data_IF_343130689228
#
_entry.id   IF_343130689228
#
_cell.length_a   1.000
_cell.length_b   1.000
_cell.length_c   1.000
_cell.angle_alpha   90.00
_cell.angle_beta   90.00
_cell.angle_gamma   90.00
#
_symmetry.space_group_name_H-M   'P 1'
#
loop_
_entity.id
_entity.type
_entity.pdbx_description
1 polymer ?
#
# COMPACT_ATOMS: atom_id res chain seq x y z
N UNK A 1 -22.13 -83.08 19.09
CA UNK A 1 -21.58 -82.30 18.15
C UNK A 1 -22.23 -81.69 17.44
N UNK A 2 -21.18 -80.58 17.55
CA UNK A 2 -20.70 -79.71 16.66
C UNK A 2 -21.92 -79.08 15.49
N UNK A 3 -22.81 -77.96 15.39
CA UNK A 3 -22.22 -76.73 14.23
C UNK A 3 -22.91 -75.58 14.19
N UNK A 4 -22.49 -74.31 14.50
CA UNK A 4 -22.54 -73.14 14.05
C UNK A 4 -23.84 -72.49 12.72
N UNK A 5 -24.78 -71.84 12.79
CA UNK A 5 -24.75 -70.61 11.92
C UNK A 5 -25.22 -69.59 12.91
N UNK A 6 -24.43 -67.99 12.20
CA UNK A 6 -24.11 -66.78 12.44
C UNK A 6 -25.78 -66.59 11.77
N UNK A 7 -26.09 -64.86 12.26
CA UNK A 7 -27.08 -64.28 11.64
C UNK A 7 -27.03 -62.74 11.99
N UNK A 8 -26.63 -62.43 11.64
CA UNK A 8 -25.92 -60.41 12.07
C UNK A 8 -27.61 -59.54 11.55
N UNK A 9 -27.25 -58.68 12.60
CA UNK A 9 -27.82 -57.23 12.11
C UNK A 9 -28.84 -56.49 12.90
N UNK A 10 -28.86 -55.04 13.03
CA UNK A 10 -27.81 -53.88 12.75
C UNK A 10 -28.15 -52.64 13.68
N UNK A 11 -27.18 -52.52 14.53
CA UNK A 11 -27.53 -50.96 15.14
C UNK A 11 -27.53 -49.98 14.87
N UNK A 12 -29.13 -49.27 14.55
CA UNK A 12 -29.17 -47.92 13.71
C UNK A 12 -28.57 -46.45 14.81
N UNK A 13 -27.53 -46.23 14.39
CA UNK A 13 -26.90 -45.46 15.03
C UNK A 13 -27.59 -43.79 14.18
N UNK A 14 -28.96 -42.79 15.22
CA UNK A 14 -29.30 -42.09 14.28
C UNK A 14 -27.45 -40.70 13.50
N UNK A 15 -27.44 -40.46 13.44
CA UNK A 15 -26.35 -39.35 12.24
C UNK A 15 -26.75 -38.17 12.45
N UNK A 16 -26.60 -37.29 13.48
CA UNK A 16 -26.66 -35.93 13.51
C UNK A 16 -25.88 -34.75 12.13
N UNK A 17 -26.54 -34.57 11.41
CA UNK A 17 -26.39 -34.04 10.25
C UNK A 17 -25.88 -32.91 10.70
N UNK A 18 -24.51 -32.46 11.12
CA UNK A 18 -23.49 -31.20 11.00
C UNK A 18 -23.92 -30.20 9.67
N UNK A 19 -24.72 -29.37 9.62
CA UNK A 19 -24.91 -28.57 8.06
C UNK A 19 -23.22 -27.25 8.63
N UNK A 20 -22.34 -27.54 8.33
CA UNK A 20 -21.09 -26.88 8.25
C UNK A 20 -21.57 -26.24 7.26
N UNK A 21 -22.26 -24.52 7.50
CA UNK A 21 -22.47 -23.53 6.22
C UNK A 21 -20.77 -22.75 6.18
N UNK A 22 -20.34 -23.46 4.97
CA UNK A 22 -19.06 -22.92 4.32
C UNK A 22 -19.00 -21.37 4.16
N UNK A 23 -18.61 -20.73 5.09
CA UNK A 23 -18.45 -19.00 4.95
C UNK A 23 -16.78 -19.03 4.14
N UNK A 24 -17.77 -18.51 2.82
CA UNK A 24 -16.01 -17.97 1.75
C UNK A 24 -15.88 -16.81 2.33
N UNK A 25 -14.99 -16.73 3.12
CA UNK A 25 -14.39 -15.32 3.56
C UNK A 25 -13.71 -14.67 2.29
N UNK A 26 -14.73 -13.44 1.04
CA UNK A 26 -13.88 -12.61 0.62
C UNK A 26 -13.38 -11.63 1.04
N UNK A 27 -12.27 -12.01 2.10
CA UNK A 27 -11.25 -11.49 3.32
C UNK A 27 -10.40 -10.54 2.72
N UNK A 28 -9.72 -10.75 1.58
CA UNK A 28 -8.72 -10.03 0.66
C UNK A 28 -8.92 -8.39 0.28
N UNK A 29 -10.11 -7.87 -0.17
CA UNK A 29 -10.32 -6.89 -0.69
C UNK A 29 -10.60 -6.04 0.43
N UNK A 30 -11.25 -6.05 1.60
CA UNK A 30 -11.46 -5.05 2.57
C UNK A 30 -10.14 -4.96 3.38
N UNK A 31 -9.15 -5.62 3.71
CA UNK A 31 -7.68 -5.08 4.00
C UNK A 31 -6.87 -4.12 3.45
N UNK A 32 -7.24 -3.87 2.10
CA UNK A 32 -6.24 -3.48 1.05
C UNK A 32 -6.74 -1.78 1.74
N UNK A 33 -7.71 -1.73 2.26
CA UNK A 33 -8.41 0.20 2.01
C UNK A 33 -8.23 0.85 3.45
N UNK A 34 -7.71 -0.53 4.31
CA UNK A 34 -7.53 -0.64 6.02
C UNK A 34 -6.02 -0.35 5.91
N UNK A 35 -5.29 -0.49 4.80
CA UNK A 35 -4.01 -0.26 5.22
C UNK A 35 -3.04 1.13 5.53
N UNK A 36 -2.36 0.94 6.38
CA UNK A 36 -1.65 1.87 7.23
C UNK A 36 -0.69 1.56 8.29
N UNK A 37 0.87 1.98 7.47
CA UNK A 37 2.16 1.35 7.57
C UNK A 37 2.46 2.96 8.59
N UNK A 38 2.49 3.01 9.64
CA UNK A 38 3.39 3.87 10.50
C UNK A 38 4.20 3.44 10.75
N UNK A 39 5.37 2.60 10.33
CA UNK A 39 6.26 2.42 10.70
C UNK A 39 6.84 1.87 12.81
N UNK A 40 5.96 1.02 13.14
CA UNK A 40 5.44 1.54 14.50
C UNK A 40 6.52 0.36 15.53
N UNK A 41 7.16 -0.47 14.43
CA UNK A 41 8.04 -1.63 14.75
C UNK A 41 9.27 -1.65 14.07
N UNK A 42 9.69 -0.63 13.23
CA UNK A 42 10.96 -1.03 12.08
C UNK A 42 10.53 -0.23 10.50
N UNK A 43 11.38 -0.69 9.94
CA UNK A 43 11.14 0.29 8.72
C UNK A 43 10.34 -0.75 7.47
N UNK A 44 10.08 -1.48 8.27
CA UNK A 44 8.86 -2.67 7.40
C UNK A 44 9.70 -3.13 6.11
N UNK A 45 10.53 -3.41 5.82
CA UNK A 45 11.28 -4.00 4.51
C UNK A 45 10.78 -3.25 3.41
N UNK A 46 10.75 -1.87 3.94
CA UNK A 46 10.84 -0.70 2.65
C UNK A 46 12.53 -0.49 3.04
N UNK A 47 12.56 -0.08 1.31
CA UNK A 47 14.11 -0.24 0.53
C UNK A 47 14.20 1.71 0.21
N UNK A 48 15.93 1.53 -0.03
CA UNK A 48 16.30 2.89 -0.22
C UNK A 48 15.96 2.79 -2.23
N UNK A 49 16.81 3.77 -3.00
CA UNK A 49 16.46 4.20 -4.12
C UNK A 49 16.63 2.87 -5.45
N UNK A 50 18.10 1.94 -5.06
CA UNK A 50 18.17 0.94 -5.54
C UNK A 50 17.72 -0.28 -5.01
N UNK A 51 17.04 -0.24 -3.98
CA UNK A 51 16.50 -1.20 -3.52
C UNK A 51 17.23 -2.45 -2.63
N UNK A 52 18.59 -1.64 -2.61
CA UNK A 52 19.62 -3.34 -1.88
C UNK A 52 19.45 -2.66 -0.39
N UNK A 53 19.31 -1.80 0.04
CA UNK A 53 19.33 -1.39 1.60
C UNK A 53 18.12 -1.56 2.09
N UNK A 54 17.33 -1.86 3.92
CA UNK A 54 16.46 -1.46 4.29
C UNK A 54 16.57 -0.23 4.32
N UNK A 55 15.01 0.82 4.53
CA UNK A 55 15.35 2.41 4.93
C UNK A 55 15.68 2.41 6.80
N UNK A 56 16.63 3.31 7.00
CA UNK A 56 17.18 3.90 8.52
C UNK A 56 15.84 3.89 8.64
N UNK A 57 15.32 3.40 10.27
CA UNK A 57 14.14 3.59 11.21
C UNK A 57 14.33 4.44 12.29
N UNK A 58 13.66 5.46 12.52
CA UNK A 58 13.81 6.12 13.95
C UNK A 58 12.50 6.18 14.42
N UNK A 59 12.72 5.39 15.41
CA UNK A 59 11.36 5.39 16.47
C UNK A 59 10.25 6.74 16.93
N UNK A 60 10.97 7.93 16.99
CA UNK A 60 10.35 9.26 17.45
C UNK A 60 10.98 10.19 16.72
N UNK A 61 10.24 11.58 16.55
CA UNK A 61 10.47 12.52 15.94
C UNK A 61 9.61 13.10 14.78
N UNK A 62 8.97 12.23 14.01
CA UNK A 62 7.90 11.99 13.27
C UNK A 62 6.51 13.46 13.27
N UNK A 63 5.50 13.84 12.53
CA UNK A 63 4.52 14.76 12.82
C UNK A 63 4.04 14.67 14.44
N UNK A 64 3.75 13.61 14.66
CA UNK A 64 2.88 13.72 15.93
C UNK A 64 3.99 12.62 16.90
N UNK A 65 4.92 13.02 17.11
CA UNK A 65 6.03 12.15 18.05
C UNK A 65 6.10 11.20 17.35
N UNK A 66 5.49 10.16 16.98
CA UNK A 66 5.99 8.57 16.50
C UNK A 66 7.19 8.51 15.70
N UNK A 67 7.25 7.63 14.88
CA UNK A 67 8.40 6.67 14.13
C UNK A 67 8.31 7.11 12.82
N UNK A 68 9.45 7.17 12.06
CA UNK A 68 9.71 7.35 10.67
C UNK A 68 10.74 6.73 10.13
N UNK A 69 10.59 6.65 8.97
CA UNK A 69 11.91 5.48 7.52
C UNK A 69 12.54 6.94 7.42
N UNK A 70 13.66 6.37 6.71
CA UNK A 70 14.41 7.60 6.02
C UNK A 70 15.45 6.69 5.23
N UNK A 71 15.32 7.54 4.03
CA UNK A 71 16.43 7.27 2.75
C UNK A 71 17.39 8.69 2.90
N UNK A 72 18.87 8.19 2.28
CA UNK A 72 19.15 8.80 1.74
C UNK A 72 20.00 8.90 0.28
N UNK A 73 19.66 10.26 -0.47
CA UNK A 73 20.10 9.62 -2.01
C UNK A 73 20.88 10.89 -2.27
N UNK A 74 21.88 10.41 -2.95
CA UNK A 74 22.83 11.63 -3.69
C UNK A 74 22.18 12.19 -5.14
N UNK A 75 22.29 13.27 -5.25
CA UNK A 75 22.22 13.84 -6.74
C UNK A 75 22.92 14.43 -7.78
N UNK A 76 24.19 13.58 -7.31
CA UNK A 76 25.23 14.02 -8.55
C UNK A 76 24.56 13.13 -10.07
N UNK A 77 23.70 11.94 -10.09
CA UNK A 77 23.46 11.43 -11.28
C UNK A 77 22.12 12.10 -11.39
N UNK A 78 21.72 13.17 -10.78
CA UNK A 78 19.94 13.54 -11.32
C UNK A 78 20.33 14.79 -12.31
N UNK A 79 19.15 15.10 -12.70
CA UNK A 79 18.60 16.70 -14.06
C UNK A 79 17.30 16.78 -13.72
N UNK A 80 17.46 17.84 -13.66
CA UNK A 80 16.22 18.93 -13.71
C UNK A 80 15.53 18.75 -15.14
N UNK A 81 14.40 18.23 -14.76
CA UNK A 81 12.96 17.89 -16.00
C UNK A 81 13.69 16.35 -16.42
N UNK A 82 14.14 15.90 -15.81
CA UNK A 82 14.45 14.24 -16.51
C UNK A 82 13.41 13.23 -15.57
N UNK A 83 13.42 12.04 -15.70
CA UNK A 83 12.83 11.44 -15.29
C UNK A 83 12.63 11.70 -13.49
N UNK A 84 11.78 11.31 -13.04
CA UNK A 84 11.90 11.54 -11.24
C UNK A 84 12.95 10.52 -10.72
N UNK A 85 13.45 11.35 -9.82
CA UNK A 85 14.21 9.85 -9.13
C UNK A 85 13.74 9.08 -8.20
N UNK A 86 13.64 8.12 -7.97
CA UNK A 86 13.14 7.12 -6.64
C UNK A 86 13.82 7.24 -5.23
N UNK A 87 13.40 7.75 -4.62
CA UNK A 87 14.52 7.89 -2.91
C UNK A 87 13.66 6.78 -2.45
N UNK A 88 12.67 6.20 -2.35
CA UNK A 88 11.70 5.21 -1.37
C UNK A 88 11.34 4.48 -2.60
N UNK A 89 11.24 2.82 -1.76
CA UNK A 89 10.69 1.63 -2.47
C UNK A 89 9.47 1.16 -1.58
N UNK A 90 8.44 0.28 -1.95
CA UNK A 90 8.00 -0.93 -1.25
C UNK A 90 7.93 -1.75 -2.42
N UNK A 91 7.95 -2.89 -2.50
CA UNK A 91 7.61 -3.65 -3.65
C UNK A 91 7.76 -5.20 -2.62
N UNK A 92 6.21 -6.27 -3.56
CA UNK A 92 6.20 -7.21 -2.99
C UNK A 92 6.95 -8.42 -2.63
N UNK A 93 8.00 -8.11 -3.63
CA UNK A 93 9.17 -8.95 -3.72
C UNK A 93 9.95 -9.00 -2.45
N UNK A 94 10.16 -7.76 -1.78
CA UNK A 94 10.56 -7.15 -0.46
C UNK A 94 10.08 -7.67 0.64
N UNK A 95 8.51 -8.42 0.34
CA UNK A 95 8.05 -7.81 1.79
C UNK A 95 7.57 -7.20 2.56
N UNK A 96 7.69 -5.71 1.46
CA UNK A 96 7.37 -4.68 2.48
C UNK A 96 5.96 -4.78 2.96
N UNK A 97 6.02 -4.14 4.00
CA UNK A 97 4.77 -4.25 5.37
C UNK A 97 4.09 -5.40 5.10
N UNK A 98 4.70 -6.40 4.85
CA UNK A 98 4.07 -8.05 5.20
C UNK A 98 2.61 -8.14 3.45
N UNK A 99 3.09 -7.10 2.62
CA UNK A 99 2.41 -7.40 1.59
C UNK A 99 0.89 -6.44 1.67
N UNK A 100 0.76 -6.03 2.97
CA UNK A 100 -0.52 -5.45 3.32
C UNK A 100 -1.60 -4.50 2.19
N UNK A 101 -0.61 -3.59 1.38
CA UNK A 101 -0.73 -2.77 0.29
C UNK A 101 -0.91 -3.74 -0.94
N UNK A 102 -0.41 -4.97 -1.11
CA UNK A 102 -0.92 -5.60 -2.62
C UNK A 102 -1.89 -5.94 -2.91
N UNK A 103 -2.40 -5.64 -4.27
CA UNK A 103 -3.57 -6.31 -4.40
C UNK A 103 -4.29 -5.66 -5.57
N UNK A 104 -5.78 -5.74 -5.88
CA UNK A 104 -6.76 -5.24 -6.37
C UNK A 104 -7.10 -4.17 -6.06
N UNK A 105 -6.24 -2.91 -6.28
CA UNK A 105 -6.61 -1.55 -5.82
C UNK A 105 -8.39 -1.54 -6.42
N UNK A 106 -8.65 -1.53 -7.18
CA UNK A 106 -10.07 -1.13 -8.22
C UNK A 106 -10.88 -1.86 -7.60
N UNK A 107 -10.88 -3.13 -7.20
CA UNK A 107 -11.80 -3.92 -6.65
C UNK A 107 -11.84 -3.61 -5.30
N UNK A 108 -10.97 -3.37 -4.57
CA UNK A 108 -10.72 -2.88 -3.07
C UNK A 108 -11.52 -0.94 -3.40
N UNK A 109 -11.89 -0.58 -3.95
CA UNK A 109 -12.51 0.56 -4.62
C UNK A 109 -10.93 1.58 -3.76
N UNK A 110 -9.86 1.66 -3.93
CA UNK A 110 -9.43 2.50 -3.67
C UNK A 110 -8.93 3.81 -4.75
N UNK A 111 -9.48 4.75 -4.01
CA UNK A 111 -9.03 6.05 -4.67
C UNK A 111 -7.93 6.88 -4.71
N UNK A 112 -6.57 6.92 -4.04
CA UNK A 112 -5.74 7.80 -3.76
C UNK A 112 -4.77 6.72 -2.46
N UNK A 113 -3.61 7.51 -2.22
CA UNK A 113 -2.36 7.20 -0.78
C UNK A 113 -2.35 8.46 -0.61
N UNK A 114 -2.14 8.49 0.69
CA UNK A 114 -1.51 9.39 1.48
C UNK A 114 -0.30 9.36 2.79
N UNK A 115 0.53 10.25 2.63
CA UNK A 115 1.77 9.95 3.91
C UNK A 115 2.07 11.45 4.10
N UNK A 116 2.58 11.13 5.35
CA UNK A 116 3.60 12.35 6.09
C UNK A 116 5.27 12.23 4.85
N UNK A 117 5.22 13.49 4.54
CA UNK A 117 7.09 13.39 3.79
C UNK A 117 7.51 14.68 4.83
N UNK A 118 8.67 14.55 4.83
CA UNK A 118 9.63 15.44 5.26
C UNK A 118 11.46 14.99 4.28
N UNK A 119 11.79 16.62 3.88
CA UNK A 119 13.19 16.50 3.26
C UNK A 119 14.23 17.60 3.76
N UNK A 120 15.85 17.39 3.51
CA UNK A 120 16.66 18.32 4.15
C UNK A 120 17.52 19.24 2.82
N UNK A 121 16.51 18.91 1.75
CA UNK A 121 17.05 19.68 1.11
C UNK A 121 16.95 20.94 1.00
N UNK A 122 17.39 22.18 0.40
CA UNK A 122 17.43 23.63 -0.03
C UNK A 122 16.19 24.59 -0.57
N UNK A 123 15.42 23.45 -1.38
CA UNK A 123 14.70 23.64 -2.10
C UNK A 123 13.56 23.35 -1.85
N UNK A 124 12.15 23.97 -1.83
CA UNK A 124 10.85 22.56 -1.50
C UNK A 124 10.64 21.80 -3.31
N UNK A 125 10.18 20.63 -2.82
CA UNK A 125 10.17 19.77 -4.49
C UNK A 125 8.59 19.18 -4.40
N UNK A 126 8.19 19.27 -5.57
CA UNK A 126 6.79 18.49 -5.21
C UNK A 126 7.34 16.71 -5.37
N UNK A 127 6.45 15.76 -4.26
CA UNK A 127 6.64 14.69 -4.52
C UNK A 127 6.03 13.92 -5.67
N UNK A 128 6.86 12.66 -5.76
CA UNK A 128 6.50 11.74 -7.45
C UNK A 128 6.03 10.43 -6.88
N UNK A 129 5.18 9.64 -7.13
CA UNK A 129 4.92 8.37 -7.44
C UNK A 129 5.30 7.83 -8.64
N UNK A 130 5.34 5.93 -8.23
CA UNK A 130 5.25 5.33 -9.20
C UNK A 130 4.65 4.19 -8.28
N UNK A 131 3.36 3.92 -9.36
CA UNK A 131 2.44 2.40 -8.79
C UNK A 131 2.25 1.36 -10.01
N UNK A 132 2.69 0.39 -9.57
CA UNK A 132 3.18 -0.74 -10.37
C UNK A 132 2.53 -1.70 -10.09
N UNK A 133 2.28 -2.97 -11.14
CA UNK A 133 2.39 -4.55 -10.84
C UNK A 133 3.26 -5.12 -10.42
N UNK A 134 3.16 -6.11 -9.82
CA UNK A 134 4.14 -7.22 -8.97
C UNK A 134 5.81 -7.34 -9.64
N UNK A 135 5.70 -7.30 -11.21
CA UNK A 135 6.88 -7.74 -12.17
C UNK A 135 7.39 -6.26 -12.47
N UNK A 136 7.02 -4.52 -11.88
CA UNK A 136 7.38 -4.16 -12.27
C UNK A 136 7.18 -2.91 -13.34
N UNK A 137 6.38 -3.44 -14.46
CA UNK A 137 5.55 -2.95 -15.56
C UNK A 137 4.38 -3.80 -15.83
N UNK A 138 3.54 -2.54 -16.43
CA UNK A 138 3.70 -1.86 -16.44
C UNK A 138 3.26 -1.22 -15.21
N UNK A 139 3.76 0.37 -15.10
CA UNK A 139 3.75 1.50 -14.01
C UNK A 139 3.16 2.61 -14.31
N UNK A 140 2.40 2.92 -13.71
CA UNK A 140 1.51 4.18 -13.51
C UNK A 140 2.68 5.58 -12.74
N UNK A 141 3.17 6.22 -13.52
CA UNK A 141 3.61 7.84 -12.42
C UNK A 141 2.71 8.89 -12.17
N UNK A 142 3.07 9.43 -10.73
CA UNK A 142 2.16 10.82 -10.85
C UNK A 142 3.05 11.41 -10.18
N UNK A 143 2.58 12.97 -9.82
CA UNK A 143 3.12 13.99 -9.16
C UNK A 143 1.70 14.33 -8.31
N UNK A 144 2.30 14.75 -7.35
CA UNK A 144 1.46 15.71 -6.04
C UNK A 144 1.24 17.17 -6.29
N UNK A 145 0.02 17.64 -6.53
CA UNK A 145 -0.22 18.92 -6.46
C UNK A 145 0.60 19.88 -5.55
N UNK A 146 1.00 19.53 -4.53
CA UNK A 146 1.68 20.21 -3.36
C UNK A 146 2.93 20.42 -3.45
N UNK A 147 3.35 21.05 -2.80
CA UNK A 147 5.55 21.42 -2.73
C UNK A 147 5.81 21.09 -0.75
N UNK A 148 6.65 20.19 -0.95
CA UNK A 148 7.30 19.62 0.23
C UNK A 148 8.13 20.98 0.90
N UNK A 149 7.90 21.67 2.01
CA UNK A 149 8.79 22.96 2.17
C UNK A 149 10.47 21.62 2.88
N UNK A 150 11.51 22.41 2.57
CA UNK A 150 12.69 22.06 3.67
C UNK A 150 12.47 21.32 5.01
N UNK A 151 12.95 20.60 5.54
CA UNK A 151 12.89 20.10 7.03
C UNK A 151 10.94 20.37 7.49
N UNK A 152 10.39 20.15 6.75
CA UNK A 152 8.54 20.56 6.95
C UNK A 152 7.85 18.90 6.77
N UNK A 153 7.23 17.73 8.29
CA UNK A 153 6.38 17.50 7.76
C UNK A 153 5.27 18.13 6.89
N UNK A 154 5.08 17.32 5.91
CA UNK A 154 3.89 17.88 5.14
C UNK A 154 2.98 16.63 4.59
N UNK A 155 1.93 16.20 4.49
CA UNK A 155 0.94 15.40 4.16
C UNK A 155 0.52 15.24 2.91
N UNK A 156 1.35 14.81 1.88
CA UNK A 156 1.15 14.41 0.53
C UNK A 156 0.05 13.04 0.40
N UNK A 157 -0.55 13.49 -0.73
CA UNK A 157 -1.64 12.53 -1.17
C UNK A 157 -1.49 12.87 -2.81
N UNK A 158 -2.01 11.80 -3.05
CA UNK A 158 -2.03 11.06 -4.71
C UNK A 158 -3.60 10.57 -5.36
N UNK A 159 -4.11 11.35 -6.08
CA UNK A 159 -5.85 11.17 -6.69
C UNK A 159 -5.54 9.83 -7.69
N UNK A 160 -5.41 8.76 -7.43
CA UNK A 160 -5.48 7.64 -8.09
C UNK A 160 -6.66 7.45 -8.89
N UNK A 161 -7.94 8.02 -8.89
CA UNK A 161 -8.91 7.93 -9.56
C UNK A 161 -8.42 7.84 -11.42
N UNK A 162 -9.32 6.80 -11.92
CA UNK A 162 -9.19 6.68 -13.33
C UNK A 162 -9.40 8.40 -13.96
N UNK A 163 -8.72 8.75 -15.00
CA UNK A 163 -8.59 10.45 -15.46
C UNK A 163 -8.13 11.41 -14.39
N UNK A 164 -7.43 10.87 -13.09
CA UNK A 164 -6.96 12.21 -12.01
C UNK A 164 -5.91 12.58 -13.35
N UNK A 165 -5.94 13.95 -12.58
CA UNK A 165 -4.72 15.19 -13.50
C UNK A 165 -3.40 14.60 -12.66
N UNK A 166 -3.52 14.09 -11.90
CA UNK A 166 -1.89 13.70 -10.81
C UNK A 166 -1.47 13.03 -11.78
N UNK A 167 -1.93 11.99 -12.59
CA UNK A 167 -1.39 11.05 -13.56
C UNK A 167 -0.59 11.63 -14.93
N UNK A 168 0.78 11.15 -14.90
CA UNK A 168 1.74 11.88 -15.77
C UNK A 168 1.47 10.70 -16.56
N UNK A 169 2.00 9.51 -16.51
CA UNK A 169 1.97 8.61 -17.50
C UNK A 169 1.49 7.05 -16.65
N UNK A 170 0.74 5.98 -17.81
CA UNK A 170 0.88 4.55 -17.54
C UNK A 170 2.28 3.55 -17.81
N UNK A 171 2.90 4.72 -18.12
CA UNK A 171 4.01 3.74 -18.52
C UNK A 171 4.15 2.40 -19.40
N UNK A 172 3.51 2.68 -20.65
CA UNK A 172 2.83 1.70 -21.71
C UNK A 172 1.67 0.38 -21.13
N UNK A 173 1.24 0.98 -19.89
CA UNK A 173 -0.27 0.12 -20.03
C UNK A 173 -1.18 0.87 -19.55
N UNK A 174 -2.69 -0.14 -19.28
CA UNK A 174 -3.43 0.92 -18.88
C UNK A 174 -4.14 1.31 -17.26
N UNK A 175 -4.85 2.06 -17.06
CA UNK A 175 -5.35 1.99 -15.75
C UNK A 175 -5.73 0.60 -15.01
N UNK A 176 -6.94 0.07 -15.74
CA UNK A 176 -7.16 -1.28 -15.24
C UNK A 176 -6.08 -2.24 -15.36
N UNK A 177 -5.41 -2.36 -16.37
CA UNK A 177 -4.04 -2.93 -16.13
C UNK A 177 -3.05 -3.31 -14.53
N UNK A 178 -2.75 -2.01 -14.08
CA UNK A 178 -1.68 -1.55 -13.20
C UNK A 178 -3.02 -1.93 -12.18
N UNK A 179 -3.63 -1.24 -11.82
CA UNK A 179 -4.46 -0.75 -10.25
C UNK A 179 -5.30 -2.51 -10.08
N UNK A 180 -5.56 -3.31 -11.04
CA UNK A 180 -6.17 -4.75 -10.94
C UNK A 180 -5.30 -5.14 -10.43
N UNK A 181 -3.99 -5.16 -10.06
CA UNK A 181 -3.06 -6.12 -9.73
C UNK A 181 -1.39 -5.35 -8.97
N UNK A 182 -1.62 -4.30 -7.64
CA UNK A 182 -0.43 -3.31 -7.34
C UNK A 182 0.43 -4.49 -7.01
N UNK A 183 1.43 -3.96 -6.88
CA UNK A 183 2.56 -5.11 -6.22
C UNK A 183 3.20 -4.20 -6.01
N UNK A 184 4.14 -2.74 -6.69
CA UNK A 184 5.20 -2.13 -5.82
C UNK A 184 4.70 -0.75 -6.24
N UNK A 185 5.43 0.04 -5.29
CA UNK A 185 5.40 1.71 -4.95
C UNK A 185 6.92 1.90 -5.25
N UNK A 186 6.98 3.27 -5.59
CA UNK A 186 8.00 3.90 -5.53
C UNK A 186 7.70 5.35 -5.29
N UNK A 187 8.54 6.08 -4.55
CA UNK A 187 7.95 7.20 -3.98
C UNK A 187 9.50 7.78 -4.31
N UNK A 188 9.79 9.63 -5.10
CA UNK A 188 10.21 10.23 -5.66
C UNK A 188 10.68 11.76 -5.43
N UNK A 189 10.89 12.43 -6.09
CA UNK A 189 10.43 13.89 -6.12
C UNK A 189 11.14 14.76 -7.31
N UNK A 190 10.33 15.59 -7.85
CA UNK A 190 11.10 16.38 -9.37
C UNK A 190 12.10 17.64 -8.85
N UNK A 191 13.33 17.03 -9.33
CA UNK A 191 14.31 17.73 -9.09
C UNK A 191 14.83 19.21 -9.44
N UNK A 192 14.59 20.14 -8.47
CA UNK A 192 15.22 21.34 -8.39
C UNK A 192 15.99 21.91 -9.03
N UNK A 193 15.87 22.89 -10.53
CA UNK A 193 17.24 23.21 -11.01
C UNK A 193 18.56 23.61 -10.37
N UNK A 194 18.16 24.27 -9.01
CA UNK A 194 19.38 24.55 -8.60
C UNK A 194 20.10 23.51 -7.87
N UNK A 195 19.75 22.33 -7.86
CA UNK A 195 20.39 21.55 -6.76
C UNK A 195 20.34 20.19 -7.94
N UNK A 196 20.20 19.69 -9.47
CA UNK A 196 20.41 19.13 -10.36
C UNK A 196 21.82 18.92 -10.75
N UNK A 197 22.35 17.18 -10.28
CA UNK A 197 23.71 17.17 -10.86
C UNK A 197 24.51 17.51 -9.44
N UNK A 198 24.39 17.82 -8.43
CA UNK A 198 25.27 18.68 -7.18
C UNK A 198 25.39 17.28 -6.48
N UNK A 199 26.69 16.67 -5.90
CA UNK A 199 26.93 15.84 -5.38
C UNK A 199 26.86 16.31 -3.88
N UNK A 200 25.49 16.25 -3.36
CA UNK A 200 25.05 16.49 -1.96
C UNK A 200 23.98 15.34 -1.77
N UNK A 201 24.27 14.67 -0.37
CA UNK A 201 23.25 13.41 -0.12
C UNK A 201 22.07 14.56 0.74
N UNK A 202 20.75 13.85 0.35
CA UNK A 202 19.99 14.54 0.62
C UNK A 202 18.85 13.24 1.82
N UNK A 203 18.52 13.63 2.79
CA UNK A 203 17.51 12.79 3.79
C UNK A 203 16.16 12.95 3.32
N UNK A 204 15.51 12.05 2.89
CA UNK A 204 13.68 11.96 2.67
C UNK A 204 13.16 10.84 3.38
N UNK A 205 12.56 11.23 4.08
CA UNK A 205 11.84 10.40 5.53
C UNK A 205 10.04 10.21 4.95
N UNK A 206 9.53 9.32 5.69
CA UNK A 206 8.52 9.04 5.46
C UNK A 206 7.67 8.38 6.80
N UNK A 207 6.42 8.68 6.75
CA UNK A 207 5.76 7.52 8.29
C UNK A 207 4.33 8.25 7.40
N UNK A 208 3.45 7.23 8.35
CA UNK A 208 1.81 7.36 8.36
C UNK A 208 1.00 7.05 7.06
N UNK A 209 2.28 6.08 6.19
CA UNK A 209 1.52 5.54 4.71
C UNK A 209 0.23 4.80 4.74
N UNK A 210 -1.03 5.59 3.66
CA UNK A 210 -2.47 4.82 4.12
C UNK A 210 -2.66 4.86 2.38
N UNK A 211 -3.01 4.04 2.33
CA UNK A 211 -3.93 3.67 0.80
C UNK A 211 -5.81 4.17 1.23
N UNK A 212 -6.27 4.72 0.62
CA UNK A 212 -7.37 5.59 0.66
C UNK A 212 -8.65 5.08 0.16
N UNK A 213 -9.94 4.98 0.81
CA UNK A 213 -11.35 4.01 -0.19
C UNK A 213 -11.65 5.26 -0.80
N UNK A 214 -12.66 5.38 -1.31
CA UNK A 214 -13.81 5.28 -2.26
C UNK A 214 -14.80 5.53 -0.79
N UNK A 215 -15.47 6.93 -0.69
CA UNK A 215 -16.30 6.92 0.93
C UNK A 215 -17.26 5.77 0.90
N UNK A 216 -17.63 5.56 -0.54
CA UNK A 216 -19.07 5.24 -0.05
C UNK A 216 -18.49 3.09 0.31
N UNK A 217 -17.50 2.48 0.16
CA UNK A 217 -17.33 1.45 0.77
C UNK A 217 -17.15 1.18 1.98
N UNK A 218 -16.74 2.52 2.99
CA UNK A 218 -17.22 2.57 4.22
C UNK A 218 -18.32 2.54 4.61
N UNK A 219 -19.45 3.12 3.88
CA UNK A 219 -20.89 3.21 4.61
C UNK A 219 -21.34 1.58 4.29
N UNK A 220 -21.23 0.97 3.19
CA UNK A 220 -21.63 -0.91 3.05
C UNK A 220 -21.21 -1.47 4.01
N UNK A 221 -20.58 -1.37 4.80
CA UNK A 221 -19.89 -2.18 5.85
C UNK A 221 -20.57 -1.89 7.11
N UNK A 222 -21.46 -1.05 7.45
CA UNK A 222 -22.33 0.47 8.39
C UNK A 222 -23.71 -0.28 7.83
N UNK A 223 -24.02 -0.46 6.62
CA UNK A 223 -25.71 -1.16 6.35
C UNK A 223 -25.40 -2.53 6.54
N UNK A 224 -24.31 -3.25 6.26
CA UNK A 224 -24.18 -4.83 6.62
C UNK A 224 -24.73 -5.10 8.40
N UNK A 225 -23.96 -4.46 9.05
CA UNK A 225 -23.92 -4.64 10.34
C UNK A 225 -25.00 -4.15 11.29
N UNK A 226 -25.65 -3.54 10.76
CA UNK A 226 -27.43 -2.85 10.87
C UNK A 226 -28.36 -3.78 10.49
N UNK A 227 -28.21 -4.78 9.61
CA UNK A 227 -29.23 -5.55 8.70
C UNK A 227 -28.84 -6.81 9.61
N UNK A 228 -27.80 -7.41 10.12
CA UNK A 228 -27.46 -8.42 11.21
C UNK A 228 -27.83 -8.04 12.62
N UNK A 229 -28.42 -6.93 13.46
CA UNK A 229 -28.57 -6.52 14.29
C UNK A 229 -30.40 -6.54 14.19
N UNK A 230 -30.86 -5.95 12.65
CA UNK A 230 -32.38 -6.28 12.75
C UNK A 230 -32.79 -7.75 12.71
N UNK A 231 -32.37 -8.85 12.17
CA UNK A 231 -32.84 -10.01 12.01
C UNK A 231 -32.84 -10.64 13.24
N UNK A 232 -31.99 -10.26 14.36
CA UNK A 232 -31.89 -10.91 15.59
C UNK A 232 -33.50 -10.64 16.35
N UNK A 233 -34.45 -9.67 15.80
CA UNK A 233 -35.21 -9.19 17.00
C UNK A 233 -36.42 -9.45 16.45
N UNK A 234 -37.33 -10.40 15.53
CA UNK A 234 -37.85 -10.89 14.89
C UNK A 234 -38.00 -12.66 15.39
#
# INVERSE_FOLDING_TARGET
>A
MTSTRSCVRAAATLAVGAVTSLVCSTGADAAITDFYETFASGAQNWRNSNGAAILNWTASGGPDGGAYVTSVFNLSATSAGGFPPTVIRAQSNFGSSGGGYVGNWIAAGVTGVSFQFRHNLSEAITVTGRFATPVNNPGASVVSSITVAPNTWTLVSFDLREGSPDFVSLGGGTYAGIFSNIGNMQLGFTVPAPLAGQNIDASFDLTNFAVVPTPASAAVGLLAAAGLRGRRRR
#
